data_IF_033221470968
#
_entry.id   IF_033221470968
#
_cell.length_a   1.000
_cell.length_b   1.000
_cell.length_c   1.000
_cell.angle_alpha   90.00
_cell.angle_beta   90.00
_cell.angle_gamma   90.00
#
_symmetry.space_group_name_H-M   'P 1'
#
loop_
_entity.id
_entity.type
_entity.pdbx_description
1 polymer ?
#
# COMPACT_ATOMS: atom_id res chain seq x y z
N UNK A 1 -13.64 31.26 20.83
CA UNK A 1 -13.15 30.14 20.89
C UNK A 1 -12.74 29.81 18.78
N UNK A 2 -10.94 29.48 18.76
CA UNK A 2 -10.68 29.32 17.54
C UNK A 2 -10.92 27.62 17.26
N UNK A 3 -11.38 27.58 15.60
CA UNK A 3 -11.47 26.01 15.15
C UNK A 3 -10.04 25.95 14.51
N UNK A 4 -9.61 24.73 15.77
CA UNK A 4 -8.68 23.87 15.22
C UNK A 4 -9.05 23.10 13.81
N UNK A 5 -8.25 23.82 12.59
CA UNK A 5 -8.42 22.66 11.73
C UNK A 5 -7.46 21.96 11.78
N UNK A 6 -7.54 20.72 12.18
CA UNK A 6 -6.69 19.53 11.85
C UNK A 6 -6.13 19.21 10.80
N UNK A 7 -5.02 19.79 10.63
CA UNK A 7 -4.39 19.45 8.70
C UNK A 7 -4.02 17.86 8.50
N UNK A 8 -5.21 17.87 7.39
CA UNK A 8 -4.52 15.94 7.27
C UNK A 8 -3.32 16.06 6.70
N UNK A 9 -2.36 15.32 7.38
CA UNK A 9 -0.96 15.17 7.01
C UNK A 9 -1.46 13.94 5.75
N UNK A 10 -1.78 14.21 4.82
CA UNK A 10 -2.01 13.20 4.07
C UNK A 10 -0.49 12.86 3.23
N UNK A 11 0.58 12.13 2.80
CA UNK A 11 1.10 11.65 2.02
C UNK A 11 1.86 10.71 1.04
N UNK A 12 2.03 10.69 0.07
CA UNK A 12 2.63 9.82 -0.23
C UNK A 12 3.82 8.84 -0.49
N UNK A 13 3.98 7.73 -0.23
CA UNK A 13 5.12 6.76 0.63
C UNK A 13 6.01 6.58 -0.44
N UNK A 14 6.93 7.19 -0.94
CA UNK A 14 7.87 7.12 -2.45
C UNK A 14 8.66 5.91 -2.10
N UNK A 15 9.13 5.15 -0.83
CA UNK A 15 10.16 4.61 -0.26
C UNK A 15 9.41 3.14 -0.56
N UNK A 16 8.29 2.77 -1.29
CA UNK A 16 7.96 1.36 -1.19
C UNK A 16 8.61 0.66 -2.29
N UNK A 17 9.09 -0.01 -1.71
CA UNK A 17 9.26 -1.48 -3.17
C UNK A 17 8.78 -2.57 -2.85
N UNK A 18 8.94 -3.08 -4.43
CA UNK A 18 8.03 -4.34 -4.23
C UNK A 18 9.28 -5.52 -5.19
N UNK A 19 8.60 -7.00 -4.72
CA UNK A 19 9.47 -8.06 -5.29
C UNK A 19 8.21 -9.15 -5.70
N UNK A 20 8.28 -9.49 -6.38
CA UNK A 20 7.70 -10.68 -6.98
C UNK A 20 8.74 -11.83 -6.90
N UNK A 21 7.86 -13.42 -6.21
CA UNK A 21 8.69 -14.71 -6.42
C UNK A 21 7.56 -15.45 -7.23
N UNK A 22 8.05 -15.65 -7.97
CA UNK A 22 7.05 -16.63 -9.09
C UNK A 22 7.36 -17.94 -9.00
N UNK A 23 8.40 -18.80 -7.93
CA UNK A 23 8.35 -19.79 -7.53
C UNK A 23 7.30 -19.86 -6.38
N UNK A 24 6.93 -19.27 -5.52
CA UNK A 24 5.80 -18.89 -4.74
C UNK A 24 4.42 -18.69 -5.00
N UNK A 25 4.76 -18.26 -6.64
CA UNK A 25 3.67 -16.73 -6.58
C UNK A 25 2.91 -15.88 -5.67
N UNK A 26 4.22 -14.93 -5.11
CA UNK A 26 4.15 -13.95 -4.37
C UNK A 26 4.55 -12.72 -4.42
N UNK A 27 3.81 -11.81 -4.29
CA UNK A 27 4.03 -10.52 -4.36
C UNK A 27 4.20 -10.06 -2.70
N UNK A 28 5.80 -9.51 -2.35
CA UNK A 28 6.17 -8.76 -1.74
C UNK A 28 6.22 -7.15 -1.60
N UNK A 29 5.52 -6.79 -0.38
CA UNK A 29 5.37 -5.17 -1.12
C UNK A 29 6.19 -4.58 0.67
N UNK A 30 7.15 -4.39 0.35
CA UNK A 30 8.41 -3.85 1.23
C UNK A 30 8.14 -2.13 1.36
N UNK A 31 7.73 -1.63 3.15
CA UNK A 31 7.41 -0.21 2.94
C UNK A 31 8.76 0.69 3.91
N UNK A 32 9.80 0.76 3.32
CA UNK A 32 10.84 0.88 2.97
C UNK A 32 11.96 1.98 4.12
N UNK A 33 10.87 2.71 5.18
CA UNK A 33 10.87 2.99 6.26
C UNK A 33 11.34 1.68 7.21
N UNK A 34 11.27 0.48 6.73
CA UNK A 34 11.32 -1.18 7.57
C UNK A 34 13.18 -1.23 7.45
N UNK A 35 13.98 -0.93 7.85
CA UNK A 35 15.28 -0.93 8.62
C UNK A 35 15.01 -2.67 8.67
N UNK A 36 16.39 -3.23 8.16
CA UNK A 36 16.54 -4.76 8.33
C UNK A 36 16.47 -5.14 10.19
N UNK A 37 15.89 -6.31 10.45
CA UNK A 37 15.59 -6.82 11.78
C UNK A 37 14.20 -6.37 12.43
N UNK A 38 13.66 -5.27 11.43
CA UNK A 38 12.52 -4.90 12.09
C UNK A 38 11.39 -5.68 12.51
N UNK A 39 11.25 -6.53 11.42
CA UNK A 39 9.68 -7.32 11.88
C UNK A 39 9.47 -7.81 13.27
N UNK A 40 9.18 -7.76 13.67
CA UNK A 40 8.16 -8.53 15.10
C UNK A 40 7.44 -9.72 15.56
N UNK A 41 6.47 -9.48 14.43
CA UNK A 41 5.19 -10.46 14.01
C UNK A 41 4.53 -10.03 12.22
N UNK A 42 4.13 -11.35 12.65
CA UNK A 42 2.70 -11.16 11.45
C UNK A 42 1.47 -11.93 11.35
N UNK A 43 0.83 -11.33 11.27
CA UNK A 43 -0.99 -11.78 11.03
C UNK A 43 -1.40 -11.94 9.76
N UNK A 44 -1.93 -12.75 9.39
CA UNK A 44 -3.20 -13.06 8.34
C UNK A 44 -4.07 -11.64 8.32
N UNK A 45 -4.32 -11.35 7.40
CA UNK A 45 -5.26 -10.54 7.37
C UNK A 45 -6.67 -11.52 6.67
N UNK A 46 -6.57 -12.24 5.90
CA UNK A 46 -6.81 -13.41 5.05
C UNK A 46 -6.40 -14.63 4.36
N UNK A 47 -6.70 -15.48 3.91
CA UNK A 47 -6.07 -16.42 3.05
C UNK A 47 -4.97 -16.33 2.75
N UNK A 48 -4.81 -14.84 1.87
CA UNK A 48 -4.03 -14.86 0.63
C UNK A 48 -3.06 -13.50 1.45
N UNK A 49 -3.69 -13.06 2.15
CA UNK A 49 -2.79 -11.53 2.84
C UNK A 49 -2.07 -11.90 4.38
N UNK A 50 -0.86 -12.00 3.96
CA UNK A 50 0.29 -11.47 5.51
C UNK A 50 0.41 -10.40 5.91
N UNK A 51 0.45 -10.03 6.66
CA UNK A 51 1.10 -8.44 7.00
C UNK A 51 1.70 -8.72 8.30
N UNK A 52 3.31 -7.87 7.79
CA UNK A 52 4.27 -8.27 8.93
C UNK A 52 4.25 -7.02 9.86
N UNK A 53 4.51 -6.52 11.10
CA UNK A 53 4.68 -5.53 11.72
C UNK A 53 6.03 -5.02 12.67
N UNK A 54 6.08 -3.89 12.97
CA UNK A 54 7.44 -3.56 13.72
C UNK A 54 7.09 -3.62 15.10
N UNK A 55 8.14 -3.24 16.27
CA UNK A 55 7.99 -3.02 17.42
C UNK A 55 7.01 -2.30 18.22
N UNK A 56 6.70 -1.22 17.00
CA UNK A 56 5.50 0.26 17.07
C UNK A 56 4.28 -0.38 16.96
N UNK A 57 3.99 -1.66 16.68
CA UNK A 57 2.92 -2.75 15.75
C UNK A 57 2.21 -1.17 14.74
N UNK A 58 3.24 -0.98 13.86
CA UNK A 58 3.34 -0.21 12.41
C UNK A 58 3.91 -1.61 11.35
N UNK A 59 2.89 -1.00 10.36
CA UNK A 59 2.86 -2.02 8.94
C UNK A 59 4.41 -1.71 8.67
N UNK A 60 5.36 -2.90 8.26
CA UNK A 60 6.68 -2.86 7.82
C UNK A 60 6.74 -3.75 6.33
N UNK A 61 5.52 -4.34 5.84
CA UNK A 61 5.21 -5.25 4.21
C UNK A 61 4.13 -6.52 4.44
N UNK A 62 3.77 -6.44 3.17
CA UNK A 62 2.22 -7.05 3.20
C UNK A 62 2.75 -8.04 1.94
N UNK A 63 2.78 -9.44 2.33
CA UNK A 63 2.83 -10.32 1.06
C UNK A 63 1.34 -11.04 0.57
N UNK A 64 1.11 -11.01 -0.85
CA UNK A 64 0.07 -11.47 -1.48
C UNK A 64 0.46 -12.79 -2.06
N UNK A 65 -0.45 -13.69 -1.67
CA UNK A 65 0.04 -15.40 -2.28
C UNK A 65 -0.93 -15.33 -3.65
N UNK A 66 -0.75 -16.05 -4.46
CA UNK A 66 -1.37 -16.50 -5.51
C UNK A 66 -1.75 -15.15 -6.00
N UNK A 67 -0.47 -14.23 -6.43
CA UNK A 67 -0.62 -12.86 -6.62
C UNK A 67 -0.93 -12.93 -8.43
N UNK A 68 -0.44 -14.12 -9.05
CA UNK A 68 -1.07 -13.70 -10.41
C UNK A 68 -1.97 -14.18 -10.86
N UNK A 69 -2.86 -14.92 -10.17
CA UNK A 69 -4.16 -15.07 -9.90
C UNK A 69 -4.88 -13.79 -9.61
N UNK A 70 -4.99 -13.79 -8.62
CA UNK A 70 -5.58 -12.11 -7.75
C UNK A 70 -5.43 -10.89 -8.45
N UNK A 71 -4.09 -10.76 -9.35
CA UNK A 71 -4.02 -9.16 -9.78
C UNK A 71 -4.28 -9.40 -11.82
N UNK A 72 -4.74 -8.53 -12.27
CA UNK A 72 -5.20 -8.55 -12.98
C UNK A 72 -3.63 -7.68 -14.61
N UNK A 73 -2.43 -7.73 -13.38
CA UNK A 73 -1.24 -7.30 -14.22
C UNK A 73 0.17 -8.27 -14.38
N UNK A 74 1.01 -7.79 -14.78
CA UNK A 74 2.11 -9.10 -14.91
C UNK A 74 3.38 -8.27 -13.60
N UNK A 75 3.83 -8.96 -12.99
CA UNK A 75 4.52 -8.79 -11.89
C UNK A 75 5.59 -8.83 -12.05
N UNK A 76 6.28 -9.10 -13.01
CA UNK A 76 7.59 -9.05 -13.35
C UNK A 76 8.22 -8.05 -13.62
N UNK A 77 9.60 -7.28 -13.10
CA UNK A 77 10.12 -6.08 -12.66
C UNK A 77 10.90 -5.92 -14.56
N UNK A 78 9.43 -5.58 -15.35
CA UNK A 78 10.13 -5.25 -16.54
C UNK A 78 9.01 -3.94 -16.79
N UNK A 79 9.06 -3.20 -18.21
CA UNK A 79 8.34 -2.34 -18.61
C UNK A 79 7.49 -2.52 -19.60
N UNK A 80 7.89 -3.54 -20.19
CA UNK A 80 6.82 -4.37 -21.17
C UNK A 80 5.63 -4.98 -20.83
N UNK A 81 4.32 -5.04 -21.55
CA UNK A 81 3.66 -5.98 -21.28
C UNK A 81 3.64 -7.08 -21.76
N UNK A 82 3.42 -8.30 -20.64
CA UNK A 82 3.65 -9.49 -20.69
C UNK A 82 1.62 -9.87 -20.66
N UNK A 83 1.67 -11.09 -21.89
CA UNK A 83 0.19 -11.76 -22.57
C UNK A 83 -0.80 -10.34 -21.94
N UNK A 84 -0.97 -9.01 -22.45
CA UNK A 84 -1.35 -7.85 -22.98
C UNK A 84 -1.83 -7.49 -20.89
N UNK A 85 -1.22 -8.18 -19.90
CA UNK A 85 -1.49 -7.53 -18.97
C UNK A 85 -0.91 -6.05 -18.89
N UNK A 86 -0.40 -4.63 -18.12
CA UNK A 86 0.16 -3.79 -17.64
C UNK A 86 1.18 -4.02 -16.64
N UNK A 87 1.82 -3.28 -16.54
CA UNK A 87 2.88 -3.57 -15.28
C UNK A 87 2.17 -3.50 -13.88
N UNK A 88 2.77 -3.91 -12.54
CA UNK A 88 2.20 -3.64 -11.31
C UNK A 88 2.78 -1.86 -11.31
N UNK A 89 1.12 -1.64 -10.95
CA UNK A 89 1.36 -0.28 -10.43
C UNK A 89 1.03 -0.34 -9.22
N UNK A 90 1.83 0.66 -8.08
CA UNK A 90 1.58 0.17 -6.55
C UNK A 90 1.31 1.82 -6.29
N UNK A 91 0.67 2.45 -5.50
CA UNK A 91 0.92 3.67 -5.15
C UNK A 91 -0.58 3.55 -3.51
N UNK A 92 0.46 3.89 -2.54
CA UNK A 92 0.62 4.07 -1.22
C UNK A 92 0.18 5.24 -0.36
N UNK A 93 -0.35 5.11 0.10
CA UNK A 93 -1.34 6.54 0.64
C UNK A 93 -1.41 6.25 2.55
N UNK A 94 -0.56 7.19 2.95
CA UNK A 94 -0.45 7.27 4.50
C UNK A 94 -1.31 8.34 5.05
N UNK A 95 -2.18 8.26 5.79
CA UNK A 95 -3.07 8.80 6.70
C UNK A 95 -2.65 9.17 8.26
N UNK A 96 -1.85 10.05 8.38
CA UNK A 96 -1.29 10.23 9.67
C UNK A 96 -2.14 10.50 10.85
N UNK A 97 -3.28 11.13 10.65
CA UNK A 97 -4.37 11.46 11.58
C UNK A 97 -5.29 10.25 11.74
N UNK A 98 -5.18 9.27 10.99
CA UNK A 98 -6.00 7.98 11.32
C UNK A 98 -5.01 6.78 11.26
N UNK A 99 -3.69 6.89 11.51
CA UNK A 99 -2.68 6.20 11.32
C UNK A 99 -3.09 4.29 10.34
N UNK A 100 -3.44 5.37 9.43
CA UNK A 100 -3.68 4.17 7.95
C UNK A 100 -3.05 4.27 7.05
N UNK A 101 -2.58 3.15 6.40
CA UNK A 101 -2.06 2.96 5.04
C UNK A 101 -2.79 2.36 4.09
N UNK A 102 -3.76 2.80 3.16
CA UNK A 102 -4.06 2.05 2.12
C UNK A 102 -3.17 2.15 0.60
N UNK A 103 -2.95 0.77 0.30
CA UNK A 103 -2.39 0.50 -0.75
C UNK A 103 -3.18 0.16 -2.39
N UNK A 104 -3.04 1.05 -3.48
CA UNK A 104 -3.75 0.47 -4.85
C UNK A 104 -3.09 -0.08 -5.57
N UNK A 105 -3.51 -1.30 -5.69
CA UNK A 105 -2.92 -2.14 -7.05
C UNK A 105 -4.14 -2.03 -8.34
N UNK A 106 -2.92 -1.00 -9.22
CA UNK A 106 -3.24 -1.77 -10.72
C UNK A 106 -4.77 -0.34 -10.82
N UNK A 107 -4.09 0.67 -11.17
CA UNK A 107 -5.27 2.00 -11.79
C UNK A 107 -6.74 1.82 -10.33
N UNK A 108 -6.33 2.28 -9.59
CA UNK A 108 -7.36 3.31 -8.88
C UNK A 108 -6.85 4.31 -9.21
N UNK A 109 -6.20 5.47 -9.81
CA UNK A 109 -5.67 6.51 -9.69
C UNK A 109 -6.72 7.03 -8.95
N UNK A 110 -6.81 7.65 -7.26
CA UNK A 110 -7.80 8.22 -6.93
C UNK A 110 -7.79 9.61 -7.74
N UNK A 111 -8.84 9.93 -8.53
CA UNK A 111 -8.94 11.27 -9.48
C UNK A 111 -9.02 12.37 -8.23
N UNK A 112 -8.00 12.66 -7.95
CA UNK A 112 -7.94 13.93 -7.23
C UNK A 112 -8.86 13.89 -5.43
N UNK A 113 -8.23 14.07 -4.70
CA UNK A 113 -8.72 14.49 -3.50
C UNK A 113 -9.11 15.48 -3.34
N UNK A 114 -10.29 15.53 -4.06
CA UNK A 114 -11.51 17.04 -3.66
C UNK A 114 -11.45 17.32 -2.44
N UNK A 115 -10.64 18.18 -1.75
CA UNK A 115 -10.92 18.51 -0.41
C UNK A 115 -12.56 19.00 -0.24
N UNK A 116 -13.15 18.35 -0.06
CA UNK A 116 -14.86 18.92 -0.16
C UNK A 116 -14.48 19.44 1.29
N UNK A 117 -15.02 20.84 0.74
CA UNK A 117 -15.47 22.16 1.99
C UNK A 117 -16.74 21.22 2.75
N UNK A 118 -16.40 21.26 3.38
CA UNK A 118 -17.53 21.19 4.70
C UNK A 118 -18.30 21.68 4.38
N UNK A 119 -19.43 22.06 3.84
CA UNK A 119 -20.49 23.18 3.97
C UNK A 119 -20.98 23.67 5.65
N UNK A 120 -20.80 24.21 6.67
CA UNK A 120 -21.01 24.60 7.61
C UNK A 120 -22.16 25.01 7.03
N UNK A 121 -23.45 24.34 7.47
CA UNK A 121 -25.11 24.87 7.64
C UNK A 121 -25.21 25.48 8.74
N UNK A 122 -25.05 27.10 8.55
CA UNK A 122 -25.71 28.05 9.77
C UNK A 122 -27.05 28.09 9.42
#
# INVERSE_FOLDING_TARGET
MQTMSTKNDIHIRNDTVYRYYEDTDTLSIYLAKASSGVVRYCKEANDYILVSYDDDDKIVSVEIYGASELLCCHLFDTSETIDNKPQLSLYPVCYEDRDELEVFLNDFKPSTFQETEDKDIF
#
